data_IF_712332835888
#
_entry.id   IF_712332835888
#
_cell.length_a   1.000
_cell.length_b   1.000
_cell.length_c   1.000
_cell.angle_alpha   90.00
_cell.angle_beta   90.00
_cell.angle_gamma   90.00
#
_symmetry.space_group_name_H-M   'P 1'
#
loop_
_entity.id
_entity.type
_entity.pdbx_description
1 polymer ?
#
# COMPACT_ATOMS: atom_id res chain seq x y z
N UNK A 1 -14.91 -34.69 63.80
CA UNK A 1 -14.46 -36.46 64.19
C UNK A 1 -13.31 -36.52 63.27
N UNK A 2 -11.99 -36.57 63.32
CA UNK A 2 -11.22 -37.54 64.36
C UNK A 2 -11.67 -38.84 63.77
N UNK A 3 -10.80 -39.94 62.92
CA UNK A 3 -9.86 -40.74 63.58
C UNK A 3 -8.74 -41.03 62.75
N UNK A 4 -7.98 -40.85 62.51
CA UNK A 4 -6.30 -41.66 62.88
C UNK A 4 -6.40 -43.04 61.42
N UNK A 5 -5.33 -42.85 60.80
CA UNK A 5 -3.68 -42.97 61.55
C UNK A 5 -2.63 -44.35 60.46
N UNK A 6 -1.60 -43.19 59.80
CA UNK A 6 -0.30 -44.54 59.93
C UNK A 6 0.03 -45.29 59.56
N UNK A 7 0.79 -45.49 58.35
CA UNK A 7 2.23 -46.40 58.46
C UNK A 7 2.48 -45.82 57.75
N UNK A 8 4.08 -45.44 58.45
CA UNK A 8 5.81 -44.77 58.51
C UNK A 8 6.33 -45.85 57.58
N UNK A 9 7.31 -45.41 56.61
CA UNK A 9 8.97 -45.18 56.32
C UNK A 9 9.79 -46.86 56.11
N UNK A 10 10.56 -46.38 55.12
CA UNK A 10 11.68 -47.06 54.68
C UNK A 10 11.94 -47.77 53.36
N UNK A 11 13.00 -47.19 52.56
CA UNK A 11 13.96 -47.04 52.53
C UNK A 11 14.88 -46.20 51.35
N UNK A 12 15.20 -45.40 52.30
CA UNK A 12 16.85 -44.72 51.70
C UNK A 12 18.17 -45.56 51.37
N UNK A 13 18.19 -45.75 49.61
CA UNK A 13 19.40 -46.49 48.81
C UNK A 13 19.20 -45.86 47.86
N UNK A 14 20.47 -45.86 46.95
CA UNK A 14 20.90 -45.91 45.73
C UNK A 14 20.45 -45.26 44.39
N UNK A 15 20.74 -44.34 44.13
CA UNK A 15 21.12 -43.45 42.78
C UNK A 15 21.53 -42.34 42.79
N UNK A 16 23.02 -42.30 42.93
CA UNK A 16 23.45 -40.70 42.66
C UNK A 16 23.86 -41.41 40.98
N UNK A 17 23.08 -41.11 40.30
CA UNK A 17 23.15 -41.34 38.97
C UNK A 17 23.95 -40.21 38.55
N UNK A 18 25.22 -40.07 37.89
CA UNK A 18 25.72 -39.08 37.37
C UNK A 18 24.99 -38.11 36.37
N UNK A 19 24.53 -37.25 36.67
CA UNK A 19 24.43 -36.22 35.40
C UNK A 19 25.17 -35.27 34.82
N UNK A 20 26.06 -36.36 33.96
CA UNK A 20 26.76 -36.10 32.93
C UNK A 20 25.81 -35.37 31.95
N UNK A 21 24.97 -34.33 31.99
CA UNK A 21 24.27 -33.46 31.39
C UNK A 21 25.00 -33.37 29.71
N UNK A 22 24.79 -34.59 28.81
CA UNK A 22 24.78 -34.19 27.63
C UNK A 22 24.97 -32.35 27.32
N UNK A 23 25.65 -31.95 26.86
CA UNK A 23 25.76 -30.34 26.52
C UNK A 23 24.85 -30.41 25.51
N UNK A 24 23.64 -29.62 26.39
CA UNK A 24 22.43 -29.21 25.24
C UNK A 24 22.99 -28.49 23.96
N UNK A 25 23.29 -29.75 23.05
CA UNK A 25 23.58 -29.31 21.75
C UNK A 25 23.18 -27.68 21.54
N UNK A 26 24.20 -26.50 21.67
CA UNK A 26 23.40 -25.26 21.29
C UNK A 26 23.27 -25.30 19.91
N UNK A 27 21.85 -25.69 19.57
CA UNK A 27 21.45 -25.10 18.37
C UNK A 27 21.47 -23.58 17.98
N UNK A 28 22.60 -23.51 17.04
CA UNK A 28 23.36 -22.53 16.58
C UNK A 28 21.77 -21.81 16.37
N UNK A 29 21.56 -20.10 17.16
CA UNK A 29 20.37 -19.75 16.94
C UNK A 29 20.24 -18.68 15.73
N UNK A 30 20.26 -18.74 14.71
CA UNK A 30 20.22 -18.46 13.90
C UNK A 30 19.03 -17.31 13.64
N UNK A 31 19.41 -15.60 13.47
CA UNK A 31 18.84 -14.97 14.02
C UNK A 31 17.84 -14.46 12.39
N UNK A 32 16.92 -14.74 12.70
CA UNK A 32 15.91 -14.18 11.05
C UNK A 32 15.86 -13.26 10.96
N UNK A 33 16.28 -13.42 9.70
CA UNK A 33 16.28 -12.27 8.52
C UNK A 33 15.73 -11.39 8.69
N UNK A 34 15.97 -10.01 9.61
CA UNK A 34 14.75 -9.03 9.35
C UNK A 34 14.76 -8.37 8.21
N UNK A 35 15.28 -8.54 7.22
CA UNK A 35 15.64 -7.54 5.65
C UNK A 35 14.49 -8.37 4.94
N UNK A 36 14.41 -9.34 5.10
CA UNK A 36 12.66 -9.55 4.47
C UNK A 36 11.66 -8.73 4.63
N UNK A 37 11.62 -8.31 5.90
CA UNK A 37 10.90 -7.64 6.11
C UNK A 37 10.19 -6.30 6.37
N UNK A 38 11.72 -6.02 6.50
CA UNK A 38 11.47 -4.27 6.75
C UNK A 38 11.45 -3.32 4.87
N UNK A 39 10.73 -2.52 5.15
CA UNK A 39 10.42 -1.76 3.89
C UNK A 39 9.10 -1.29 3.94
N UNK A 40 8.63 -0.93 2.87
CA UNK A 40 6.90 -0.18 2.79
C UNK A 40 6.25 -0.99 1.66
N UNK A 41 4.81 -1.94 2.33
CA UNK A 41 4.45 -2.81 2.00
C UNK A 41 3.14 -2.30 1.89
N UNK A 42 2.44 -1.91 0.37
CA UNK A 42 1.34 -1.39 -0.36
C UNK A 42 0.36 -2.62 -0.21
N UNK A 43 -0.78 -2.34 0.19
CA UNK A 43 -2.31 -3.23 0.76
C UNK A 43 -2.64 -3.66 -0.78
N UNK A 44 -2.83 -4.67 -0.87
CA UNK A 44 -3.38 -5.21 -2.11
C UNK A 44 -4.76 -5.57 -1.83
N UNK A 45 -5.55 -6.26 -0.99
CA UNK A 45 -6.07 -6.82 -0.61
C UNK A 45 -6.65 -7.22 0.62
N UNK A 46 -7.60 -7.18 1.29
CA UNK A 46 -8.06 -8.15 2.89
C UNK A 46 -9.25 -9.06 2.29
N UNK A 47 -9.08 -10.06 2.45
CA UNK A 47 -9.97 -11.38 1.97
C UNK A 47 -10.70 -12.02 3.64
N UNK A 48 -11.92 -11.57 3.91
CA UNK A 48 -12.49 -12.26 4.86
C UNK A 48 -13.87 -13.03 4.56
N UNK A 49 -13.85 -14.02 5.37
CA UNK A 49 -15.37 -14.73 5.29
C UNK A 49 -16.16 -14.30 4.35
N UNK A 50 -16.50 -13.17 4.51
CA UNK A 50 -17.83 -12.36 4.48
C UNK A 50 -17.78 -11.41 3.58
N UNK A 51 -16.74 -10.81 3.16
CA UNK A 51 -16.31 -9.50 1.87
C UNK A 51 -14.71 -9.40 1.45
N UNK A 52 -14.43 -9.08 0.75
CA UNK A 52 -12.91 -8.89 0.10
C UNK A 52 -13.46 -7.35 0.09
N UNK A 53 -11.90 -6.63 0.37
CA UNK A 53 -11.69 -5.18 0.44
C UNK A 53 -10.00 -5.35 -0.45
N UNK A 54 -11.00 -4.30 -1.40
CA UNK A 54 -9.17 -3.88 -2.50
C UNK A 54 -9.30 -2.50 -1.98
N UNK A 55 -8.19 -1.63 -2.38
CA UNK A 55 -8.04 -0.53 -2.52
C UNK A 55 -9.33 0.70 -3.50
N UNK A 56 -9.66 -0.56 -4.25
CA UNK A 56 -11.00 0.45 -5.72
C UNK A 56 -12.26 0.20 -5.01
N UNK A 57 -12.57 -0.76 -3.98
CA UNK A 57 -13.94 -1.33 -3.05
C UNK A 57 -14.05 -0.32 -2.05
N UNK A 58 -12.85 -0.18 -1.11
CA UNK A 58 -12.45 0.91 -0.09
C UNK A 58 -13.02 2.08 -0.68
N UNK A 59 -12.45 2.39 -1.80
CA UNK A 59 -11.89 3.78 -2.09
C UNK A 59 -11.05 4.59 -1.04
N UNK A 60 -9.63 3.40 -0.74
CA UNK A 60 -8.65 4.16 -0.18
C UNK A 60 -7.43 3.01 -0.49
N UNK A 61 -6.07 3.75 -0.50
CA UNK A 61 -5.05 2.79 0.10
C UNK A 61 -4.36 2.70 1.50
N UNK A 62 -3.76 1.40 1.63
CA UNK A 62 -3.21 1.29 2.95
C UNK A 62 -1.48 1.09 2.51
N UNK A 63 -0.75 1.77 3.60
CA UNK A 63 0.30 1.28 4.02
C UNK A 63 1.15 0.74 4.93
N UNK A 64 1.73 -0.49 4.71
CA UNK A 64 2.52 -0.87 6.15
C UNK A 64 4.01 -0.45 6.14
N UNK A 65 4.85 0.40 6.99
CA UNK A 65 5.81 0.35 7.08
C UNK A 65 6.63 -0.30 8.18
N UNK A 66 7.59 -1.27 8.21
CA UNK A 66 8.46 -2.01 8.89
C UNK A 66 9.63 -1.20 8.87
N UNK A 67 9.71 -1.02 9.87
CA UNK A 67 11.40 -0.54 10.19
C UNK A 67 12.13 -1.37 10.46
N UNK A 68 13.69 -1.26 10.42
CA UNK A 68 14.65 -2.17 10.98
C UNK A 68 15.19 -1.58 12.44
N UNK A 69 14.47 -1.12 13.11
CA UNK A 69 14.41 -0.59 14.34
C UNK A 69 13.66 -1.15 14.94
N UNK A 70 12.47 -2.64 14.67
CA UNK A 70 11.64 -3.35 14.62
C UNK A 70 10.26 -2.15 15.07
N UNK A 71 10.12 -1.15 14.47
CA UNK A 71 9.03 -0.11 14.55
C UNK A 71 8.27 -0.51 13.54
N UNK A 72 6.84 -0.06 14.06
CA UNK A 72 6.17 0.02 12.56
C UNK A 72 5.01 1.07 12.48
N UNK A 73 4.34 1.53 11.36
CA UNK A 73 3.21 2.62 10.66
C UNK A 73 2.61 2.20 9.68
N UNK A 74 1.02 1.99 10.06
CA UNK A 74 -0.12 1.54 9.14
C UNK A 74 -1.09 2.70 9.03
N UNK A 75 -0.89 3.10 7.40
CA UNK A 75 -1.45 4.29 7.26
C UNK A 75 -2.34 3.73 6.23
N UNK A 76 -3.81 4.61 6.25
CA UNK A 76 -4.78 4.75 5.50
C UNK A 76 -4.87 6.03 4.69
N UNK A 77 -4.69 6.11 3.51
CA UNK A 77 -5.02 7.03 2.40
C UNK A 77 -6.23 7.12 2.07
N UNK A 78 -7.07 8.10 2.24
CA UNK A 78 -8.81 8.48 1.53
C UNK A 78 -9.04 9.52 0.87
N UNK A 79 -8.46 9.93 -0.33
CA UNK A 79 -8.87 11.42 -0.80
C UNK A 79 -7.56 12.10 -0.10
N UNK A 80 -8.02 13.34 0.53
CA UNK A 80 -6.73 13.74 0.84
C UNK A 80 -6.40 13.63 2.35
N UNK A 81 -6.65 12.59 3.50
CA UNK A 81 -6.46 12.31 4.32
C UNK A 81 -5.74 11.31 4.55
N UNK A 82 -4.03 11.46 4.99
CA UNK A 82 -3.48 10.64 5.80
C UNK A 82 -4.20 10.18 7.51
N UNK A 83 -3.98 8.93 7.47
CA UNK A 83 -4.68 8.61 9.20
C UNK A 83 -4.15 7.81 9.40
N UNK A 84 -3.25 7.68 10.39
CA UNK A 84 -2.37 6.47 10.80
C UNK A 84 -3.42 5.70 11.84
N UNK A 85 -3.26 4.41 11.09
CA UNK A 85 -4.18 3.17 11.52
C UNK A 85 -3.66 3.10 13.22
N UNK A 86 -2.58 2.60 13.11
CA UNK A 86 -1.62 2.27 14.56
C UNK A 86 -0.38 2.41 13.91
N UNK A 87 0.38 2.60 15.12
CA UNK A 87 1.91 1.97 15.20
C UNK A 87 2.67 1.39 16.10
N UNK A 88 3.60 1.07 16.44
CA UNK A 88 3.88 0.16 17.84
C UNK A 88 5.73 -0.45 16.91
N UNK A 89 5.98 -1.10 17.92
CA UNK A 89 6.74 -2.36 17.76
C UNK A 89 6.27 -3.32 17.13
N UNK A 90 6.70 -4.45 16.47
CA UNK A 90 6.81 -5.57 15.81
C UNK A 90 8.16 -6.61 16.35
N UNK A 91 7.44 -7.52 16.53
CA UNK A 91 8.87 -8.95 16.71
C UNK A 91 8.36 -9.70 16.04
N UNK A 92 9.36 -10.89 15.68
CA UNK A 92 9.54 -11.98 14.83
C UNK A 92 9.40 -13.03 15.59
N UNK A 93 8.49 -13.91 15.62
CA UNK A 93 8.52 -15.01 16.46
C UNK A 93 9.20 -16.68 15.84
N UNK A 94 9.36 -17.49 15.90
CA UNK A 94 9.02 -18.93 14.92
C UNK A 94 8.28 -19.43 15.94
N UNK A 95 7.40 -20.53 15.52
CA UNK A 95 6.87 -21.58 15.97
C UNK A 95 6.93 -23.08 15.63
N UNK A 96 7.08 -23.92 16.45
CA UNK A 96 7.01 -24.97 15.40
C UNK A 96 5.48 -25.76 15.85
N UNK A 97 4.51 -26.00 15.39
CA UNK A 97 3.49 -26.76 15.47
C UNK A 97 3.98 -27.99 16.30
N UNK A 98 2.66 -28.21 17.29
CA UNK A 98 2.99 -29.44 18.58
C UNK A 98 2.55 -30.88 17.79
N UNK A 99 4.33 -31.39 17.12
CA UNK A 99 4.06 -32.65 16.48
C UNK A 99 4.09 -32.27 15.17
N UNK A 100 4.60 -30.77 14.37
CA UNK A 100 4.93 -30.81 13.07
C UNK A 100 6.25 -30.26 12.65
N UNK A 101 6.76 -30.92 11.54
CA UNK A 101 8.02 -30.77 11.04
C UNK A 101 8.33 -29.00 10.96
N UNK A 102 6.91 -28.21 10.44
CA UNK A 102 7.02 -27.57 10.32
C UNK A 102 7.30 -26.02 11.02
N UNK A 103 7.81 -25.38 11.17
CA UNK A 103 8.36 -23.86 11.50
C UNK A 103 7.64 -22.88 10.67
N UNK A 104 6.79 -22.00 11.61
CA UNK A 104 6.00 -21.19 10.92
C UNK A 104 6.76 -19.92 11.72
N UNK A 105 6.50 -18.61 10.65
CA UNK A 105 6.74 -17.57 11.10
C UNK A 105 5.83 -16.32 11.70
N UNK A 106 6.07 -16.10 13.01
CA UNK A 106 5.07 -14.93 13.11
C UNK A 106 5.06 -13.82 13.25
N UNK A 107 4.66 -12.44 12.59
CA UNK A 107 4.68 -11.29 13.52
C UNK A 107 3.40 -11.01 14.49
N UNK A 108 4.05 -10.39 15.53
CA UNK A 108 3.81 -9.75 16.61
C UNK A 108 3.46 -8.33 16.53
N UNK A 109 2.15 -7.73 16.24
CA UNK A 109 2.22 -6.32 15.97
C UNK A 109 1.43 -5.75 17.46
N UNK A 110 2.50 -5.05 18.88
CA UNK A 110 1.67 -3.63 19.55
C UNK A 110 1.04 -3.11 18.63
N UNK A 111 -0.05 -3.03 19.41
CA UNK A 111 -1.09 -1.68 19.16
C UNK A 111 -2.12 -1.67 17.82
N UNK A 112 -1.57 -3.15 17.17
CA UNK A 112 -2.57 -3.29 15.78
C UNK A 112 -3.96 -2.84 16.14
N UNK A 113 -4.79 -2.38 15.53
CA UNK A 113 -5.96 -1.91 15.20
C UNK A 113 -7.22 -2.98 15.58
N UNK A 114 -6.98 -3.15 14.92
CA UNK A 114 -8.03 -4.52 15.04
C UNK A 114 -7.15 -5.95 16.10
N UNK A 115 -7.58 -5.84 17.73
CA UNK A 115 -6.98 -6.37 18.72
C UNK A 115 -6.80 -8.01 18.25
N UNK A 116 -7.52 -8.78 17.94
CA UNK A 116 -7.58 -10.41 17.52
C UNK A 116 -6.52 -10.69 16.27
N UNK A 117 -6.32 -9.67 15.62
CA UNK A 117 -5.04 -9.72 14.73
C UNK A 117 -3.54 -9.18 15.02
N UNK A 118 -3.24 -9.01 16.78
CA UNK A 118 -1.89 -8.40 16.94
C UNK A 118 -0.87 -9.51 16.14
N UNK A 119 -1.29 -10.67 16.71
CA UNK A 119 -0.80 -11.94 15.77
C UNK A 119 -1.06 -12.28 14.72
N UNK A 120 -0.32 -12.45 13.77
CA UNK A 120 -0.34 -12.80 12.35
C UNK A 120 0.92 -13.86 11.98
N UNK A 121 0.33 -15.02 11.37
CA UNK A 121 1.07 -15.92 10.69
C UNK A 121 1.52 -14.80 9.22
N UNK A 122 3.06 -14.93 8.86
CA UNK A 122 3.36 -14.75 7.75
C UNK A 122 3.98 -15.64 6.42
N UNK A 123 3.02 -15.65 5.49
CA UNK A 123 3.53 -15.95 4.41
C UNK A 123 4.33 -15.54 3.14
N UNK A 124 4.73 -15.72 2.69
CA UNK A 124 5.92 -14.62 1.10
C UNK A 124 5.82 -15.31 0.33
N UNK A 125 4.88 -14.83 -1.02
CA UNK A 125 5.43 -15.07 -1.78
C UNK A 125 6.12 -14.47 -2.99
N UNK A 126 7.12 -15.37 -2.82
CA UNK A 126 8.59 -14.77 -3.30
C UNK A 126 9.23 -13.52 -2.56
N UNK A 127 10.34 -12.73 -2.70
CA UNK A 127 11.13 -11.63 -2.34
C UNK A 127 9.73 -10.23 -1.91
N UNK A 128 8.72 -10.20 -2.42
CA UNK A 128 8.59 -8.88 -2.52
C UNK A 128 6.70 -9.28 -2.80
N UNK A 129 5.93 -10.05 -1.98
CA UNK A 129 4.50 -10.41 -2.10
C UNK A 129 4.57 -11.05 -0.46
N UNK A 130 3.72 -10.28 0.45
CA UNK A 130 4.10 -10.46 1.78
C UNK A 130 1.94 -11.04 2.24
N UNK A 131 1.87 -12.16 3.04
CA UNK A 131 0.30 -12.26 3.21
C UNK A 131 0.75 -12.35 4.67
N UNK A 132 -0.12 -11.74 5.34
CA UNK A 132 -0.73 -11.93 6.88
C UNK A 132 -1.83 -12.29 7.21
N UNK A 133 -1.96 -13.11 8.09
CA UNK A 133 -3.20 -13.92 8.35
C UNK A 133 -3.27 -13.99 10.35
N UNK A 134 -4.71 -13.10 10.78
CA UNK A 134 -4.41 -13.37 12.17
C UNK A 134 -4.24 -15.12 12.67
N UNK A 135 -3.60 -15.20 14.21
CA UNK A 135 -4.55 -16.47 14.43
C UNK A 135 -5.14 -16.72 15.23
N UNK A 136 -5.51 -15.52 16.21
CA UNK A 136 -6.57 -15.92 17.46
C UNK A 136 -7.95 -15.48 16.87
N UNK A 137 -8.14 -15.89 15.79
CA UNK A 137 -9.56 -16.12 15.62
C UNK A 137 -9.79 -17.02 13.95
N UNK A 138 -10.50 -18.14 14.33
CA UNK A 138 -11.08 -19.21 12.96
C UNK A 138 -10.96 -18.50 12.09
N UNK A 139 -11.08 -17.39 11.65
CA UNK A 139 -11.96 -16.46 10.64
C UNK A 139 -11.05 -15.53 10.27
N UNK A 140 -9.85 -15.07 10.70
CA UNK A 140 -8.64 -14.08 10.43
C UNK A 140 -9.53 -13.87 9.05
N UNK A 141 -9.47 -12.36 8.52
CA UNK A 141 -9.06 -12.31 7.20
C UNK A 141 -7.64 -12.18 7.01
N UNK A 142 -7.00 -12.33 5.98
CA UNK A 142 -6.03 -12.47 4.79
C UNK A 142 -5.77 -11.28 4.57
N UNK A 143 -4.42 -11.07 4.89
CA UNK A 143 -4.16 -9.55 4.08
C UNK A 143 -2.87 -9.70 3.46
N UNK A 144 -3.15 -9.53 2.16
CA UNK A 144 -2.13 -9.29 1.25
C UNK A 144 -1.39 -7.89 0.67
N UNK A 145 0.08 -7.80 0.65
CA UNK A 145 0.55 -7.03 0.94
C UNK A 145 1.48 -7.24 -0.56
N UNK A 146 2.22 -6.01 -1.00
CA UNK A 146 3.45 -6.17 -2.07
C UNK A 146 4.09 -4.64 -1.86
N UNK A 147 5.68 -5.80 -1.74
CA UNK A 147 6.88 -4.78 -1.66
C UNK A 147 6.54 -3.28 -2.97
N UNK A 148 6.93 -1.90 -1.79
CA UNK A 148 6.53 -0.96 -2.93
C UNK A 148 7.48 0.32 -2.11
N UNK A 149 7.01 1.58 -2.38
CA UNK A 149 7.47 2.97 -2.23
C UNK A 149 6.20 3.45 -2.26
N UNK A 150 5.97 4.89 -1.38
CA UNK A 150 4.77 5.23 -1.34
C UNK A 150 5.26 6.91 -1.28
N UNK A 151 4.35 8.03 -2.12
CA UNK A 151 4.42 9.50 -1.32
C UNK A 151 3.58 10.04 -1.30
N UNK A 152 3.14 10.67 -0.08
CA UNK A 152 1.61 11.52 0.17
C UNK A 152 2.48 13.26 -0.04
N UNK A 153 2.23 13.89 -0.34
CA UNK A 153 2.54 15.57 -0.72
C UNK A 153 1.62 16.80 -1.42
N UNK A 154 1.68 17.64 -0.14
CA UNK A 154 0.49 18.71 -0.63
C UNK A 154 1.61 20.01 -1.36
N UNK A 155 0.56 20.43 -2.14
CA UNK A 155 1.76 21.73 -2.74
C UNK A 155 -0.18 22.59 -3.35
N UNK A 156 0.71 24.25 -3.31
CA UNK A 156 -0.33 25.18 -4.30
C UNK A 156 0.84 25.82 -5.17
N UNK A 157 0.25 25.83 -6.40
CA UNK A 157 0.93 26.66 -7.73
C UNK A 157 -0.24 27.64 -8.43
N UNK A 158 0.32 28.84 -8.46
CA UNK A 158 -0.25 29.76 -9.37
C UNK A 158 -0.09 29.78 -11.38
N UNK A 159 -0.86 30.19 -11.89
CA UNK A 159 -0.82 30.22 -13.06
C UNK A 159 0.27 30.77 -13.60
N UNK A 160 0.72 30.01 -14.67
CA UNK A 160 2.34 29.92 -14.97
C UNK A 160 3.53 28.90 -14.38
N UNK A 161 3.18 28.53 -13.41
CA UNK A 161 4.16 28.12 -12.11
C UNK A 161 4.25 27.29 -12.49
N UNK A 162 5.41 26.36 -12.52
CA UNK A 162 5.58 24.89 -12.28
C UNK A 162 5.75 24.26 -11.36
N UNK A 163 5.33 22.80 -11.24
CA UNK A 163 6.16 22.39 -9.75
C UNK A 163 6.40 21.01 -9.84
N UNK A 164 7.31 21.18 -8.79
CA UNK A 164 8.43 19.44 -9.32
C UNK A 164 8.53 18.99 -7.72
N UNK A 165 8.35 17.59 -7.62
CA UNK A 165 8.68 16.41 -6.35
C UNK A 165 10.12 15.70 -7.03
N UNK A 166 10.59 16.14 -6.49
CA UNK A 166 11.90 14.45 -6.28
C UNK A 166 11.10 13.16 -5.41
N UNK A 167 11.32 12.77 -6.21
CA UNK A 167 10.30 11.02 -5.78
C UNK A 167 11.75 9.90 -5.29
N UNK A 168 11.82 8.77 -5.64
CA UNK A 168 12.85 8.21 -5.67
C UNK A 168 13.82 7.65 -6.59
N UNK A 169 14.69 7.00 -6.77
CA UNK A 169 15.68 6.84 -8.06
C UNK A 169 15.29 7.62 -8.97
N UNK A 170 16.00 8.86 -9.08
CA UNK A 170 15.52 9.79 -10.12
C UNK A 170 13.87 9.63 -10.79
N UNK A 171 13.09 9.21 -10.04
CA UNK A 171 11.67 9.57 -10.79
C UNK A 171 11.63 10.90 -9.83
N UNK A 172 10.66 11.73 -10.78
CA UNK A 172 10.17 12.97 -10.13
C UNK A 172 8.36 13.08 -10.97
N UNK A 173 8.05 13.75 -9.86
CA UNK A 173 6.42 14.19 -10.18
C UNK A 173 6.27 15.65 -10.18
N UNK A 174 6.15 16.19 -12.14
CA UNK A 174 5.69 17.54 -12.07
C UNK A 174 4.19 17.96 -12.50
N UNK A 175 3.73 19.12 -12.51
CA UNK A 175 2.95 20.07 -12.76
C UNK A 175 3.48 21.08 -13.68
N UNK A 176 3.72 20.51 -14.95
CA UNK A 176 4.33 21.43 -16.58
C UNK A 176 2.86 22.59 -16.65
N UNK A 177 2.93 23.65 -16.65
CA UNK A 177 2.28 24.94 -17.34
C UNK A 177 2.16 24.51 -18.43
N UNK A 178 0.76 24.61 -19.02
CA UNK A 178 0.61 24.69 -19.92
C UNK A 178 -0.48 26.15 -20.73
N UNK A 179 -0.81 26.41 -21.57
CA UNK A 179 -1.70 27.71 -22.15
C UNK A 179 -3.05 28.11 -21.39
N UNK A 180 -3.48 27.03 -20.96
CA UNK A 180 -5.20 27.00 -20.17
C UNK A 180 -5.01 26.44 -18.78
N UNK A 181 -3.67 25.76 -18.47
CA UNK A 181 -3.63 24.84 -16.94
C UNK A 181 -2.20 23.96 -17.12
N UNK A 182 -2.27 23.19 -16.32
CA UNK A 182 -0.84 22.06 -16.34
C UNK A 182 -1.24 20.72 -16.72
N UNK A 183 -0.16 20.20 -17.22
CA UNK A 183 -0.08 18.58 -17.37
C UNK A 183 1.27 18.15 -16.11
N UNK A 184 0.05 16.78 -16.10
CA UNK A 184 0.64 15.86 -14.76
C UNK A 184 1.62 14.99 -15.75
N UNK A 185 2.88 15.10 -14.90
CA UNK A 185 3.71 14.68 -15.61
C UNK A 185 4.88 13.76 -14.50
N UNK A 186 5.06 12.90 -14.79
CA UNK A 186 6.57 11.46 -14.31
C UNK A 186 7.68 11.47 -15.04
N UNK A 187 8.30 11.53 -14.26
CA UNK A 187 9.48 11.71 -15.39
C UNK A 187 10.79 11.06 -14.71
N UNK A 188 11.52 10.15 -15.54
CA UNK A 188 12.69 9.88 -14.49
C UNK A 188 13.78 10.24 -15.02
N UNK A 189 14.42 10.77 -13.90
CA UNK A 189 16.03 11.35 -14.27
C UNK A 189 17.15 10.42 -15.87
N UNK A 190 17.27 8.96 -15.46
CA UNK A 190 17.62 8.42 -16.36
C UNK A 190 17.19 8.48 -18.05
N UNK A 191 15.42 8.55 -18.00
CA UNK A 191 15.19 8.49 -19.45
C UNK A 191 15.15 10.14 -20.20
N UNK A 192 15.65 11.23 -19.29
CA UNK A 192 15.29 12.64 -19.81
C UNK A 192 13.91 12.98 -19.80
N UNK A 193 13.14 13.69 -20.55
CA UNK A 193 12.16 14.59 -21.15
C UNK A 193 10.45 13.92 -20.91
N UNK A 194 10.69 12.38 -21.12
CA UNK A 194 9.66 11.16 -21.48
C UNK A 194 8.49 11.36 -20.42
N UNK A 195 7.55 11.56 -20.82
CA UNK A 195 6.54 11.33 -19.17
C UNK A 195 5.83 10.06 -19.41
N UNK A 196 6.50 9.34 -18.55
CA UNK A 196 6.00 8.43 -17.90
C UNK A 196 4.58 8.25 -17.22
N UNK A 197 4.05 8.62 -16.92
CA UNK A 197 2.37 8.91 -17.12
C UNK A 197 1.42 8.85 -17.78
N UNK A 198 1.35 7.58 -18.37
CA UNK A 198 0.11 7.15 -18.86
C UNK A 198 -1.38 7.07 -18.76
N UNK A 199 -2.29 7.39 -19.60
CA UNK A 199 -3.76 7.15 -19.12
C UNK A 199 -4.05 5.95 -18.92
N UNK A 200 -4.74 5.50 -17.98
CA UNK A 200 -5.44 4.62 -16.91
C UNK A 200 -6.73 4.25 -17.79
N UNK A 201 -6.94 5.52 -18.78
CA UNK A 201 -8.68 4.76 -19.46
C UNK A 201 -8.40 4.89 -20.83
N UNK A 202 -9.70 4.37 -21.94
CA UNK A 202 -9.65 4.73 -22.99
C UNK A 202 -10.31 5.87 -23.29
N UNK A 203 -9.79 6.69 -24.21
CA UNK A 203 -10.12 8.44 -24.47
C UNK A 203 -11.94 8.24 -24.60
N UNK A 204 -12.35 6.67 -24.40
CA UNK A 204 -13.70 6.94 -24.64
C UNK A 204 -14.68 7.27 -23.47
N UNK A 205 -14.26 7.83 -22.42
CA UNK A 205 -14.77 8.70 -21.28
C UNK A 205 -14.54 9.23 -20.40
N UNK A 206 -13.87 10.94 -21.47
CA UNK A 206 -13.47 11.92 -20.47
C UNK A 206 -12.73 12.72 -21.11
N UNK A 207 -11.72 13.73 -20.65
CA UNK A 207 -10.87 14.23 -21.05
C UNK A 207 -9.62 13.62 -20.32
N UNK A 208 -8.51 13.63 -20.62
CA UNK A 208 -6.93 13.59 -20.63
C UNK A 208 -7.38 13.51 -18.90
N UNK A 209 -6.87 12.47 -18.15
CA UNK A 209 -6.88 13.09 -16.37
C UNK A 209 -5.31 13.51 -16.32
N UNK A 210 -4.18 13.20 -17.40
CA UNK A 210 -2.97 14.08 -16.56
C UNK A 210 -3.31 15.35 -16.58
N UNK A 211 -4.33 16.15 -17.72
CA UNK A 211 -3.93 17.70 -18.23
C UNK A 211 -5.69 18.09 -17.25
N UNK A 212 -4.99 18.83 -16.35
CA UNK A 212 -5.99 20.06 -15.79
C UNK A 212 -6.02 21.27 -15.99
N UNK A 213 -7.29 21.57 -16.59
CA UNK A 213 -7.48 22.99 -17.67
C UNK A 213 -8.97 23.32 -16.96
N UNK A 214 -9.14 24.68 -17.24
CA UNK A 214 -10.44 25.84 -16.86
C UNK A 214 -11.58 25.28 -17.30
N UNK A 215 -11.65 24.87 -18.58
CA UNK A 215 -12.38 24.69 -18.80
C UNK A 215 -13.30 23.25 -18.81
N UNK A 216 -12.28 21.99 -18.04
CA UNK A 216 -13.03 20.97 -17.25
C UNK A 216 -13.67 21.31 -16.29
N UNK A 217 -13.50 22.23 -15.51
CA UNK A 217 -14.16 22.73 -14.34
C UNK A 217 -15.12 23.26 -14.58
N UNK A 218 -15.95 23.62 -15.47
CA UNK A 218 -16.78 24.63 -16.21
C UNK A 218 -17.99 23.84 -16.15
N UNK A 219 -18.13 22.66 -16.73
CA UNK A 219 -19.78 21.63 -17.08
C UNK A 219 -20.20 21.50 -15.82
N UNK A 220 -19.86 21.49 -15.03
CA UNK A 220 -20.68 21.11 -13.32
C UNK A 220 -21.38 22.02 -13.27
N UNK A 221 -21.46 23.55 -13.49
CA UNK A 221 -22.41 24.87 -13.62
C UNK A 221 -23.41 25.26 -14.36
N UNK A 222 -23.33 24.46 -15.68
CA UNK A 222 -24.39 24.38 -16.75
C UNK A 222 -25.42 23.44 -17.35
N UNK A 223 -25.49 22.24 -16.64
CA UNK A 223 -26.18 21.44 -17.37
C UNK A 223 -27.52 21.68 -16.39
N UNK A 224 -28.61 21.79 -16.87
CA UNK A 224 -30.14 22.73 -16.65
C UNK A 224 -31.01 21.73 -16.08
N UNK A 225 -30.80 20.88 -14.74
CA UNK A 225 -31.69 20.43 -14.20
C UNK A 225 -31.90 21.86 -12.35
N UNK A 226 -33.08 21.60 -12.69
CA UNK A 226 -33.36 22.33 -10.51
C UNK A 226 -32.57 22.19 -9.51
N UNK A 227 -31.63 21.64 -9.86
CA UNK A 227 -30.81 21.27 -8.49
C UNK A 227 -29.67 21.82 -8.29
N UNK A 228 -29.42 22.52 -7.34
CA UNK A 228 -28.36 23.29 -7.29
C UNK A 228 -26.69 22.53 -7.43
N UNK A 229 -26.10 23.56 -8.29
CA UNK A 229 -24.69 23.66 -8.61
C UNK A 229 -24.16 23.08 -7.58
N UNK A 230 -23.45 21.95 -7.83
CA UNK A 230 -22.26 22.17 -6.68
C UNK A 230 -21.58 22.83 -7.49
N UNK A 231 -21.23 22.71 -5.63
CA UNK A 231 -19.69 24.43 -5.74
C UNK A 231 -18.52 23.51 -6.15
N UNK A 232 -18.66 22.61 -5.85
CA UNK A 232 -17.43 21.45 -6.30
C UNK A 232 -17.52 21.10 -7.73
N UNK A 233 -17.89 20.82 -8.50
CA UNK A 233 -17.88 20.12 -9.55
C UNK A 233 -18.25 18.16 -9.45
N UNK A 234 -18.23 17.64 -10.53
CA UNK A 234 -18.52 16.13 -10.81
C UNK A 234 -16.84 15.81 -10.26
N UNK A 235 -17.28 15.01 -9.02
CA UNK A 235 -15.67 14.05 -8.18
C UNK A 235 -15.02 13.77 -8.93
N UNK A 236 -15.10 13.60 -9.96
CA UNK A 236 -14.19 12.99 -11.31
C UNK A 236 -12.93 14.10 -11.78
N UNK A 237 -13.38 15.29 -11.42
CA UNK A 237 -12.54 16.65 -11.55
C UNK A 237 -11.27 16.55 -10.04
N UNK A 238 -11.95 15.97 -9.27
CA UNK A 238 -11.31 16.54 -8.01
C UNK A 238 -10.25 15.23 -7.75
N UNK A 239 -10.21 14.64 -8.28
CA UNK A 239 -9.48 13.54 -8.41
C UNK A 239 -9.26 12.54 -9.20
N UNK A 240 -7.94 13.28 -9.93
CA UNK A 240 -7.45 12.34 -10.91
C UNK A 240 -6.54 11.28 -10.72
N UNK A 241 -6.63 10.01 -11.05
CA UNK A 241 -5.88 8.73 -11.40
C UNK A 241 -5.21 8.96 -12.47
N UNK A 242 -4.15 8.06 -12.21
CA UNK A 242 -2.97 8.02 -13.46
C UNK A 242 -2.33 6.57 -13.14
N UNK A 243 -1.40 6.22 -13.98
CA UNK A 243 -1.02 5.07 -13.81
C UNK A 243 1.03 5.53 -14.60
N UNK A 244 1.77 4.60 -14.14
CA UNK A 244 3.08 5.52 -14.67
C UNK A 244 3.85 3.96 -14.87
N UNK A 245 4.90 4.07 -15.41
CA UNK A 245 5.87 2.50 -15.90
C UNK A 245 7.24 2.69 -16.08
N UNK A 246 8.05 2.94 -15.43
CA UNK A 246 9.44 3.02 -16.32
C UNK A 246 9.81 2.05 -17.42
N UNK A 247 9.11 0.84 -17.50
CA UNK A 247 9.49 0.19 -18.95
C UNK A 247 8.42 1.27 -19.79
N UNK A 248 9.38 1.60 -20.84
CA UNK A 248 8.57 1.69 -22.08
C UNK A 248 8.19 0.65 -22.90
N UNK A 249 6.74 0.59 -23.20
CA UNK A 249 5.58 -0.01 -24.20
C UNK A 249 6.74 -0.26 -25.26
N UNK A 250 7.50 -1.28 -25.73
CA UNK A 250 8.28 -1.56 -27.02
C UNK A 250 6.68 -2.03 -27.66
N UNK A 251 6.90 -1.54 -28.74
CA UNK A 251 5.73 -1.54 -29.40
C UNK A 251 6.32 -3.15 -30.67
N UNK A 252 6.64 -3.92 -29.95
CA UNK A 252 7.19 -4.80 -30.64
C UNK A 252 5.75 -5.93 -31.49
N UNK A 253 5.43 -5.43 -32.71
CA UNK A 253 4.69 -6.26 -32.93
C UNK A 253 4.45 -7.28 -33.70
N UNK A 254 4.81 -8.25 -32.33
CA UNK A 254 4.60 -9.48 -32.72
C UNK A 254 5.14 -10.33 -31.51
N UNK A 255 3.81 -11.49 -30.42
CA UNK A 255 4.03 -12.57 -30.28
C UNK A 255 4.55 -12.27 -28.76
N UNK A 256 3.38 -13.24 -27.78
CA UNK A 256 3.45 -13.27 -26.17
C UNK A 256 3.62 -12.36 -24.99
N UNK A 257 2.27 -12.22 -23.94
CA UNK A 257 2.39 -11.34 -23.43
C UNK A 257 3.50 -11.21 -22.35
N UNK A 258 3.99 -10.18 -22.56
CA UNK A 258 5.53 -9.92 -21.76
C UNK A 258 4.55 -9.47 -20.40
N UNK A 259 5.10 -10.49 -19.41
CA UNK A 259 4.84 -9.66 -18.03
C UNK A 259 4.85 -8.08 -17.44
N UNK A 260 4.12 -7.38 -18.00
CA UNK A 260 4.31 -5.87 -17.89
C UNK A 260 4.34 -5.91 -16.91
N UNK A 261 5.81 -5.29 -16.15
CA UNK A 261 6.11 -4.82 -14.51
C UNK A 261 4.93 -4.00 -14.28
N UNK A 262 4.08 -3.88 -12.89
CA UNK A 262 3.61 -3.71 -12.38
C UNK A 262 3.55 -2.52 -12.22
N UNK A 263 2.50 -1.74 -12.98
CA UNK A 263 3.05 -0.35 -13.24
C UNK A 263 2.54 0.56 -11.68
N UNK A 264 3.14 1.98 -12.13
CA UNK A 264 3.24 2.75 -10.64
C UNK A 264 1.92 3.44 -10.73
N UNK A 265 1.11 4.09 -9.59
CA UNK A 265 -0.13 4.13 -9.82
C UNK A 265 0.31 6.36 -9.22
N UNK A 266 -0.59 6.67 -9.66
CA UNK A 266 -0.82 8.20 -8.73
C UNK A 266 -2.11 8.71 -8.87
N UNK A 267 -2.65 9.34 -7.74
CA UNK A 267 -3.49 10.07 -7.35
C UNK A 267 -3.79 11.54 -7.22
N UNK A 268 -3.88 12.61 -8.07
CA UNK A 268 -4.23 14.09 -7.13
C UNK A 268 -5.49 14.41 -7.11
N UNK A 269 -5.65 14.65 -6.19
CA UNK A 269 -7.12 15.42 -5.39
C UNK A 269 -6.57 16.89 -5.44
N UNK A 270 -7.75 17.31 -5.68
CA UNK A 270 -7.39 19.43 -6.24
C UNK A 270 -8.45 19.19 -4.99
N UNK A 271 -7.86 20.06 -4.29
CA UNK A 271 -8.37 20.56 -2.54
C UNK A 271 -9.20 21.98 -2.78
N UNK A 272 -8.53 22.38 -3.22
CA UNK A 272 -9.05 24.07 -3.94
C UNK A 272 -8.74 24.69 -5.17
N UNK A 273 -9.67 25.24 -5.97
CA UNK A 273 -9.10 25.27 -7.07
C UNK A 273 -9.72 27.37 -7.27
N UNK A 274 -9.25 27.97 -8.16
CA UNK A 274 -8.99 29.47 -7.88
C UNK A 274 -9.89 29.45 -9.46
N UNK A 275 -10.70 29.66 -10.36
CA UNK A 275 -10.76 30.14 -11.63
C UNK A 275 -10.48 31.73 -12.04
N UNK A 276 -10.32 32.26 -12.76
CA UNK A 276 -10.37 33.52 -13.38
C UNK A 276 -11.79 33.87 -13.74
N UNK A 277 -12.08 34.94 -13.93
CA UNK A 277 -14.00 35.45 -13.96
C UNK A 277 -14.05 35.69 -15.21
N UNK A 278 -15.45 34.67 -15.59
CA UNK A 278 -15.57 34.30 -17.02
C UNK A 278 -16.05 35.71 -17.43
N UNK A 279 -14.79 35.89 -18.84
CA UNK A 279 -15.46 37.25 -19.79
C UNK A 279 -15.91 36.29 -21.39
N UNK A 280 -16.74 37.08 -21.92
CA UNK A 280 -17.46 36.76 -22.94
C UNK A 280 -16.35 36.48 -23.96
N UNK A 281 -16.65 35.57 -24.22
CA UNK A 281 -15.71 34.89 -25.51
C UNK A 281 -14.10 34.22 -25.36
N UNK A 282 -13.53 34.20 -24.11
CA UNK A 282 -12.11 33.91 -22.71
C UNK A 282 -12.55 32.39 -22.04
N UNK A 283 -12.00 31.43 -22.52
CA UNK A 283 -12.08 30.14 -21.34
C UNK A 283 -11.56 30.50 -20.14
N UNK A 284 -12.24 30.33 -19.20
CA UNK A 284 -11.84 30.37 -17.53
C UNK A 284 -10.75 29.54 -17.73
N UNK A 285 -9.68 30.86 -16.93
CA UNK A 285 -8.47 29.86 -16.57
C UNK A 285 -8.17 29.31 -15.49
N UNK A 286 -7.07 28.68 -14.93
CA UNK A 286 -6.94 28.29 -13.45
C UNK A 286 -5.99 29.33 -13.43
N UNK A 287 -6.50 30.29 -11.96
CA UNK A 287 -5.31 31.32 -11.86
C UNK A 287 -4.56 30.50 -10.43
N UNK A 288 -4.89 30.16 -9.65
CA UNK A 288 -4.39 28.71 -8.48
C UNK A 288 -5.35 27.09 -8.10
N UNK A 289 -4.37 26.70 -8.32
CA UNK A 289 -4.61 25.27 -7.71
C UNK A 289 -4.06 24.54 -6.82
N UNK A 290 -4.05 24.14 -5.57
CA UNK A 290 -4.03 23.49 -4.26
C UNK A 290 -4.18 22.35 -4.34
N UNK A 291 -3.63 21.41 -4.10
CA UNK A 291 -3.56 19.94 -4.51
C UNK A 291 -2.78 18.97 -3.54
N UNK A 292 -3.31 17.83 -3.30
CA UNK A 292 -2.61 16.72 -2.44
C UNK A 292 -2.44 15.33 -3.46
N UNK A 293 -1.31 14.79 -3.42
CA UNK A 293 -0.75 13.85 -4.50
C UNK A 293 -0.51 12.54 -3.74
N UNK A 294 -1.01 11.62 -4.18
CA UNK A 294 -0.31 10.22 -3.53
C UNK A 294 0.58 9.50 -4.56
N UNK A 295 1.66 9.01 -4.58
CA UNK A 295 2.10 8.53 -5.59
C UNK A 295 2.17 7.12 -4.99
N UNK A 296 2.50 6.01 -5.34
CA UNK A 296 2.89 4.22 -4.99
C UNK A 296 3.70 3.76 -6.15
N UNK A 297 4.61 2.90 -6.30
CA UNK A 297 5.25 2.39 -7.11
C UNK A 297 5.75 0.96 -6.71
N UNK A 298 4.93 -0.35 -7.22
CA UNK A 298 5.09 -1.46 -6.67
C UNK A 298 6.77 -1.66 -7.08
N UNK A 299 7.64 -2.54 -6.30
CA UNK A 299 8.53 -3.21 -6.78
C UNK A 299 8.63 -4.88 -7.01
N UNK A 300 9.70 -5.18 -8.31
CA UNK A 300 9.52 -6.37 -8.05
C UNK A 300 8.49 -7.48 -8.53
N UNK A 301 7.45 -7.34 -8.86
CA UNK A 301 6.77 -7.96 -8.79
C UNK A 301 6.67 -9.17 -10.21
N UNK A 302 7.25 -10.12 -9.89
CA UNK A 302 7.08 -11.56 -10.81
C UNK A 302 5.63 -11.74 -11.13
N UNK A 303 5.25 -11.98 -12.26
CA UNK A 303 3.51 -12.09 -12.09
C UNK A 303 3.19 -13.24 -11.66
N UNK A 304 2.65 -13.37 -10.94
CA UNK A 304 1.83 -14.41 -10.06
C UNK A 304 1.04 -15.09 -11.45
N UNK A 305 1.48 -15.87 -12.07
CA UNK A 305 0.56 -16.68 -12.79
C UNK A 305 -0.30 -17.57 -12.02
N UNK A 306 -1.84 -16.70 -12.34
CA UNK A 306 -2.93 -17.00 -10.94
C UNK A 306 -2.51 -18.75 -11.15
N UNK A 307 -2.69 -19.54 -9.78
CA UNK A 307 -2.03 -20.53 -9.49
C UNK A 307 -3.89 -20.13 -8.79
N UNK A 308 -4.88 -20.96 -9.73
CA UNK A 308 -6.25 -20.91 -8.55
C UNK A 308 -5.86 -21.50 -7.67
N UNK A 309 -6.48 -21.11 -6.55
CA UNK A 309 -5.81 -21.59 -5.01
C UNK A 309 -7.65 -22.53 -5.18
N UNK A 310 -6.92 -23.82 -5.13
CA UNK A 310 -8.44 -24.66 -5.59
C UNK A 310 -8.67 -24.06 -4.02
N UNK A 311 -9.74 -24.37 -3.52
CA UNK A 311 -10.81 -24.07 -2.31
C UNK A 311 -10.81 -25.93 -2.42
N UNK A 312 -10.38 -26.35 -1.30
CA UNK A 312 -10.67 -27.91 -0.44
C UNK A 312 -11.06 -27.21 0.39
#
# INVERSE_FOLDING_TARGET
MRLLLLKRAAWAAGLLLLLLGSPASAQDFVPPDLTRFTGTWLWVESQGLVATSTPQVKGASRTLQLQSDLTYEFHQYQGTRDSLLCKGIFSVGESSETGGSEVVTTLDFDGWYETYEKRMLVSFEGPDTLDLVGVACASCPEHAFVRGRSALFTAEVRRGQGYRRGLWDGLSFELRPRDHGWEMTVLDSARGTENLARITTSAASGPDPRLLEGAQFRESSSRGAKGKASKDGPAWLKVRRFQFSRVSARKDAAGEGEDLDPPGHGTLTVEHLKLSKASAGTPQEIESIRFTTLIEEVRGWAGTAGTARDST
#
